data_IF_817207509368
#
_entry.id   IF_817207509368
#
_cell.length_a   1.000
_cell.length_b   1.000
_cell.length_c   1.000
_cell.angle_alpha   90.00
_cell.angle_beta   90.00
_cell.angle_gamma   90.00
#
_symmetry.space_group_name_H-M   'P 1'
#
loop_
_entity.id
_entity.type
_entity.pdbx_description
1 polymer ?
#
# COMPACT_ATOMS: atom_id res chain seq x y z
N UNK A 1 3.55 53.75 -38.02
CA UNK A 1 4.37 54.26 -38.87
C UNK A 1 5.37 53.65 -38.65
N UNK A 2 5.69 52.11 -38.98
CA UNK A 2 5.95 52.47 -40.55
C UNK A 2 5.75 51.38 -41.69
N UNK A 3 5.33 51.70 -43.00
CA UNK A 3 4.55 50.94 -43.65
C UNK A 3 5.56 50.45 -44.29
N UNK A 4 5.25 49.71 -45.38
CA UNK A 4 6.23 48.57 -46.46
C UNK A 4 5.51 47.73 -46.89
N UNK A 5 4.75 48.12 -48.46
CA UNK A 5 4.41 47.16 -49.15
C UNK A 5 5.08 46.53 -50.36
N UNK A 6 4.72 45.66 -51.05
CA UNK A 6 5.06 44.68 -52.14
C UNK A 6 5.96 43.92 -52.74
N UNK A 7 5.73 42.62 -53.26
CA UNK A 7 5.41 42.38 -54.38
C UNK A 7 5.00 40.65 -54.87
N UNK A 8 4.09 40.92 -55.78
CA UNK A 8 3.34 40.07 -56.63
C UNK A 8 4.88 39.43 -57.57
N UNK A 9 4.76 37.62 -57.66
CA UNK A 9 5.09 36.93 -58.92
C UNK A 9 4.76 35.62 -58.27
N UNK A 10 3.32 35.39 -58.85
CA UNK A 10 3.50 35.08 -60.96
C UNK A 10 4.08 33.85 -61.40
N UNK A 11 3.73 32.66 -60.94
CA UNK A 11 4.04 31.52 -61.75
C UNK A 11 2.70 30.34 -62.03
N UNK A 12 2.48 30.58 -63.65
CA UNK A 12 2.05 29.38 -63.77
C UNK A 12 1.35 28.22 -63.64
N UNK A 13 -0.25 28.10 -63.76
CA UNK A 13 -0.44 26.69 -63.49
C UNK A 13 -0.71 25.84 -65.01
N UNK A 14 -0.56 24.36 -64.04
CA UNK A 14 -0.05 23.37 -65.21
C UNK A 14 -1.42 22.61 -64.43
N UNK A 15 -2.45 22.12 -65.79
CA UNK A 15 -3.18 21.28 -65.50
C UNK A 15 -2.75 19.86 -65.55
N UNK A 16 -3.03 19.04 -64.43
CA UNK A 16 -2.69 18.06 -64.51
C UNK A 16 -4.09 17.03 -63.82
N UNK A 17 -4.41 16.22 -64.82
CA UNK A 17 -5.21 15.88 -65.04
C UNK A 17 -5.51 14.09 -64.21
N UNK A 18 -5.95 14.03 -62.95
CA UNK A 18 -5.57 13.15 -62.20
C UNK A 18 -7.42 12.91 -61.93
N UNK A 19 -7.20 11.30 -61.65
CA UNK A 19 -8.50 10.74 -61.52
C UNK A 19 -9.50 11.00 -60.25
N UNK A 20 -10.74 10.85 -59.56
CA UNK A 20 -11.14 10.92 -58.86
C UNK A 20 -11.28 9.72 -58.27
N UNK A 21 -10.62 9.58 -57.06
CA UNK A 21 -10.89 8.28 -56.36
C UNK A 21 -11.32 8.93 -55.07
N UNK A 22 -13.19 8.16 -55.19
CA UNK A 22 -13.66 8.69 -53.73
C UNK A 22 -12.89 7.57 -52.42
N UNK A 23 -12.24 7.87 -51.18
CA UNK A 23 -12.38 7.00 -50.80
C UNK A 23 -13.66 6.80 -50.09
N UNK A 24 -13.70 5.75 -50.13
CA UNK A 24 -14.98 4.68 -48.98
C UNK A 24 -15.16 5.34 -47.91
N UNK A 25 -15.58 6.30 -46.91
CA UNK A 25 -15.65 6.44 -45.32
C UNK A 25 -16.09 4.70 -44.98
N UNK A 26 -15.40 3.96 -44.60
CA UNK A 26 -15.38 3.07 -43.49
C UNK A 26 -15.93 3.67 -42.59
N UNK A 27 -17.32 3.84 -42.27
CA UNK A 27 -18.09 4.05 -40.92
C UNK A 27 -17.61 2.47 -40.28
N UNK A 28 -16.53 2.46 -39.70
CA UNK A 28 -15.88 1.76 -38.20
C UNK A 28 -16.81 2.25 -37.01
N UNK A 29 -17.49 1.62 -36.63
CA UNK A 29 -17.99 2.49 -34.82
C UNK A 29 -15.90 2.51 -34.12
N UNK A 30 -16.38 3.22 -33.54
CA UNK A 30 -15.10 3.56 -32.38
C UNK A 30 -15.10 2.38 -31.73
N UNK A 31 -14.69 1.24 -31.47
CA UNK A 31 -14.13 0.38 -30.93
C UNK A 31 -14.29 1.63 -29.31
N UNK A 32 -14.80 1.34 -28.99
CA UNK A 32 -15.19 1.84 -27.44
C UNK A 32 -14.03 0.66 -26.47
N UNK A 33 -13.14 1.50 -26.76
CA UNK A 33 -11.76 1.14 -25.45
C UNK A 33 -12.58 1.19 -24.31
N UNK A 34 -13.34 -0.11 -23.91
CA UNK A 34 -13.51 -0.02 -22.27
C UNK A 34 -13.03 0.71 -21.74
N UNK A 35 -13.31 1.51 -20.87
CA UNK A 35 -12.92 2.69 -19.82
C UNK A 35 -12.45 1.22 -18.97
N UNK A 36 -10.98 1.50 -18.48
CA UNK A 36 -10.69 0.24 -17.59
C UNK A 36 -11.37 0.71 -16.22
N UNK A 37 -12.10 0.23 -15.77
CA UNK A 37 -12.83 -0.11 -14.43
C UNK A 37 -12.06 0.93 -13.58
N UNK A 38 -12.90 2.19 -13.25
CA UNK A 38 -11.62 3.11 -11.92
C UNK A 38 -11.46 2.55 -10.89
N UNK A 39 -10.61 1.35 -11.01
CA UNK A 39 -10.22 0.60 -9.72
C UNK A 39 -9.54 1.70 -8.88
N UNK A 40 -10.37 1.81 -7.50
CA UNK A 40 -10.37 2.26 -6.35
C UNK A 40 -9.07 2.12 -6.22
N UNK A 41 -7.90 3.12 -6.60
CA UNK A 41 -6.69 3.33 -6.09
C UNK A 41 -6.49 3.06 -4.40
N UNK A 42 -6.12 2.03 -3.97
CA UNK A 42 -5.35 2.61 -2.39
C UNK A 42 -4.62 3.66 -2.12
N UNK A 43 -5.55 4.01 -1.06
CA UNK A 43 -4.89 5.21 -0.39
C UNK A 43 -4.15 5.10 0.69
N UNK A 44 -2.86 5.38 0.71
CA UNK A 44 -1.77 4.75 2.37
C UNK A 44 -1.98 5.92 2.84
N UNK A 45 -1.88 6.55 4.52
CA UNK A 45 -1.74 7.49 5.35
C UNK A 45 -0.99 6.71 6.28
N UNK A 46 0.41 7.47 6.69
CA UNK A 46 1.37 6.73 7.77
C UNK A 46 0.84 7.72 8.51
N UNK A 47 1.92 8.00 10.24
CA UNK A 47 1.43 8.41 11.15
C UNK A 47 2.24 8.12 12.31
N UNK A 48 2.43 9.08 13.23
CA UNK A 48 3.24 8.59 15.17
C UNK A 48 2.78 9.79 15.68
N UNK A 49 3.09 9.27 16.81
CA UNK A 49 2.84 10.27 18.58
C UNK A 49 4.06 9.36 19.08
N UNK A 50 4.92 10.69 19.84
CA UNK A 50 6.05 10.14 20.59
C UNK A 50 5.37 11.04 21.67
N UNK A 51 5.45 10.32 22.54
CA UNK A 51 5.69 11.51 24.35
C UNK A 51 6.29 10.87 25.74
N UNK A 52 5.96 10.71 26.19
CA UNK A 52 6.88 10.48 27.53
C UNK A 52 6.22 9.49 27.74
N UNK A 53 5.26 8.69 27.60
CA UNK A 53 4.41 7.14 27.62
C UNK A 53 4.49 6.62 26.46
N UNK A 54 4.25 7.33 24.86
CA UNK A 54 3.53 6.36 24.35
C UNK A 54 4.65 6.64 23.04
N UNK A 55 5.13 5.57 22.64
CA UNK A 55 5.63 5.44 21.14
C UNK A 55 4.60 4.83 20.54
N UNK A 56 4.03 5.59 18.99
CA UNK A 56 3.07 4.91 18.37
C UNK A 56 3.43 5.07 17.08
N UNK A 57 3.09 3.98 16.09
CA UNK A 57 3.02 4.59 14.33
C UNK A 57 2.05 3.44 14.29
N UNK A 58 0.78 4.48 13.21
CA UNK A 58 -0.37 3.95 12.58
C UNK A 58 0.15 4.07 11.14
N UNK A 59 -1.19 3.02 10.31
CA UNK A 59 -1.02 2.73 8.72
C UNK A 59 -2.20 2.35 8.46
N UNK A 60 -3.01 3.70 8.05
CA UNK A 60 -3.91 3.42 7.32
C UNK A 60 -4.33 3.21 5.89
N UNK A 61 -5.18 2.25 5.31
CA UNK A 61 -5.11 2.38 3.89
C UNK A 61 -7.22 2.11 3.56
N UNK A 62 -7.31 3.29 2.75
CA UNK A 62 -8.27 3.17 2.21
C UNK A 62 -8.55 3.04 0.88
N UNK A 63 -9.65 2.31 0.32
CA UNK A 63 -9.90 1.68 -0.90
C UNK A 63 -11.39 2.09 -0.94
N UNK A 64 -12.03 2.91 -1.48
CA UNK A 64 -13.46 3.21 -1.82
C UNK A 64 -14.11 3.89 -0.11
N UNK A 65 -14.99 3.54 0.54
CA UNK A 65 -15.17 3.52 1.92
C UNK A 65 -14.50 2.63 2.70
N UNK A 66 -14.07 1.21 2.13
CA UNK A 66 -13.45 0.44 2.88
C UNK A 66 -11.98 1.11 3.81
N UNK A 67 -12.25 0.82 4.74
CA UNK A 67 -10.81 0.95 5.62
C UNK A 67 -10.18 -0.52 6.15
N UNK A 68 -8.70 -0.31 6.16
CA UNK A 68 -7.85 -1.49 6.75
C UNK A 68 -6.95 -0.06 7.77
N UNK A 69 -6.07 -0.94 8.25
CA UNK A 69 -4.86 -0.37 8.82
C UNK A 69 -4.60 -1.24 10.04
N UNK A 70 -3.39 -0.69 10.97
CA UNK A 70 -1.99 -1.17 12.10
C UNK A 70 -1.65 -0.27 12.78
N UNK A 71 -1.82 -0.27 13.72
CA UNK A 71 -1.33 0.85 15.09
C UNK A 71 -0.26 -0.27 15.43
N UNK A 72 1.30 -0.28 15.58
CA UNK A 72 2.08 -0.76 16.18
C UNK A 72 2.64 0.64 17.70
N UNK A 73 2.45 0.30 18.88
CA UNK A 73 2.85 1.24 19.98
C UNK A 73 3.53 0.25 21.17
N UNK A 74 4.55 1.16 21.70
CA UNK A 74 5.05 0.54 23.21
C UNK A 74 4.57 1.90 24.18
N UNK A 75 4.43 1.58 25.35
CA UNK A 75 3.97 2.22 26.59
C UNK A 75 5.14 2.01 26.90
N UNK A 76 5.51 3.40 27.92
CA UNK A 76 6.68 3.67 28.61
C UNK A 76 6.43 4.11 30.11
N UNK A 77 6.65 3.32 31.33
CA UNK A 77 6.47 4.12 32.35
C UNK A 77 7.89 4.00 33.16
N UNK A 78 8.56 5.34 32.70
CA UNK A 78 10.03 5.24 33.53
C UNK A 78 10.01 5.22 35.13
N UNK A 79 9.47 5.74 35.48
CA UNK A 79 8.81 5.90 36.81
C UNK A 79 8.79 4.46 37.74
N UNK A 80 7.79 3.39 36.92
CA UNK A 80 7.71 2.42 37.61
C UNK A 80 8.28 1.19 36.88
N UNK A 81 9.50 1.69 36.11
CA UNK A 81 10.08 0.85 35.10
C UNK A 81 9.07 -0.08 34.11
N UNK A 82 8.36 -0.06 33.47
CA UNK A 82 7.25 -0.68 33.46
C UNK A 82 7.24 -0.31 31.65
N UNK A 83 7.30 -0.95 30.95
CA UNK A 83 7.50 -1.34 29.24
C UNK A 83 6.78 -2.45 28.91
N UNK A 84 5.69 -1.99 27.93
CA UNK A 84 4.74 -2.91 27.30
C UNK A 84 4.80 -2.29 25.99
N UNK A 85 4.41 -3.80 25.22
CA UNK A 85 4.02 -3.32 23.65
C UNK A 85 2.99 -3.84 23.35
N UNK A 86 2.09 -3.00 22.09
CA UNK A 86 0.74 -3.69 21.69
C UNK A 86 1.01 -3.18 20.05
N UNK A 87 -0.31 -4.27 19.54
CA UNK A 87 -0.44 -3.88 18.18
C UNK A 87 -1.45 -4.20 17.95
N UNK A 88 -2.36 -2.93 17.11
CA UNK A 88 -3.98 -2.69 16.82
C UNK A 88 -4.11 -3.37 15.45
N UNK A 89 -4.63 -3.86 14.81
CA UNK A 89 -5.54 -3.94 13.78
C UNK A 89 -6.84 -3.42 13.67
N UNK A 90 -7.16 -2.65 12.06
CA UNK A 90 -7.65 -1.72 12.38
C UNK A 90 -8.94 -2.23 11.51
N UNK A 91 -10.16 -2.32 10.88
CA UNK A 91 -11.02 -2.53 10.09
C UNK A 91 -12.41 -1.85 10.39
N UNK A 92 -12.61 -1.31 9.15
CA UNK A 92 -14.01 -0.11 8.84
C UNK A 92 -14.28 0.56 7.28
N UNK A 93 -15.36 1.52 8.10
CA UNK A 93 -15.73 2.01 6.49
C UNK A 93 -15.20 3.89 7.41
N UNK A 94 -15.37 4.18 6.09
CA UNK A 94 -15.04 6.18 6.19
C UNK A 94 -16.26 6.91 5.70
N UNK A 95 -16.67 7.80 6.35
CA UNK A 95 -17.80 8.69 6.15
C UNK A 95 -17.23 10.34 6.33
N UNK A 96 -16.96 10.96 4.87
CA UNK A 96 -16.00 11.98 5.04
C UNK A 96 -14.63 11.93 5.59
N UNK A 97 -14.40 12.77 7.02
CA UNK A 97 -13.26 12.43 7.27
C UNK A 97 -12.89 11.12 8.81
N UNK A 98 -14.37 10.96 8.78
CA UNK A 98 -14.63 9.64 10.13
C UNK A 98 -14.43 8.41 9.86
N UNK A 99 -13.39 7.42 10.56
CA UNK A 99 -13.38 6.58 10.10
C UNK A 99 -14.09 5.86 11.49
N UNK A 100 -15.38 5.07 11.05
CA UNK A 100 -16.00 3.84 11.87
C UNK A 100 -15.18 2.44 11.88
N UNK A 101 -14.53 2.03 12.93
CA UNK A 101 -13.12 1.18 13.11
C UNK A 101 -13.58 -0.05 14.16
N UNK A 102 -14.00 -1.62 13.74
CA UNK A 102 -13.59 -2.36 14.43
C UNK A 102 -12.01 -2.40 14.99
N UNK A 103 -12.02 -2.32 15.92
CA UNK A 103 -10.28 -2.72 16.09
C UNK A 103 -10.54 -3.88 17.10
N UNK A 104 -9.21 -4.63 16.94
CA UNK A 104 -8.41 -5.71 17.39
C UNK A 104 -7.41 -5.29 18.31
N UNK A 105 -7.19 -5.15 19.56
CA UNK A 105 -5.59 -4.80 20.06
C UNK A 105 -5.37 -6.12 20.70
N UNK A 106 -3.64 -6.26 20.31
CA UNK A 106 -3.31 -7.26 20.95
C UNK A 106 -1.98 -6.93 22.28
N UNK A 107 -2.23 -7.66 23.39
CA UNK A 107 -1.08 -6.35 24.04
C UNK A 107 -0.32 -8.14 24.64
N UNK A 108 0.71 -8.52 24.81
CA UNK A 108 0.91 -9.80 25.05
C UNK A 108 0.00 -10.74 25.08
N UNK A 109 -0.25 -11.81 25.93
CA UNK A 109 -1.35 -13.14 25.76
C UNK A 109 -2.56 -12.48 26.02
N UNK A 110 -3.38 -10.93 25.75
CA UNK A 110 -4.60 -10.55 25.84
C UNK A 110 -4.85 -9.86 24.36
N UNK A 111 -6.17 -10.35 24.47
CA UNK A 111 -6.76 -9.69 22.88
C UNK A 111 -7.80 -9.05 23.17
N UNK A 112 -8.05 -7.67 23.15
CA UNK A 112 -9.12 -6.78 23.12
C UNK A 112 -10.00 -6.64 21.91
N UNK A 113 -11.35 -6.24 21.73
CA UNK A 113 -11.46 -5.57 20.63
C UNK A 113 -12.58 -4.62 21.08
N UNK A 114 -12.68 -3.44 20.08
CA UNK A 114 -13.10 -2.21 20.48
C UNK A 114 -14.39 -1.75 19.35
N UNK A 115 -14.92 -0.78 19.00
CA UNK A 115 -15.58 -0.22 18.70
C UNK A 115 -14.83 1.57 18.61
N UNK A 116 -14.21 2.19 17.80
CA UNK A 116 -14.12 3.40 17.56
C UNK A 116 -14.23 4.16 16.63
N UNK A 117 -14.21 5.67 16.77
CA UNK A 117 -14.38 6.60 15.93
C UNK A 117 -13.40 7.30 15.95
N UNK A 118 -12.77 7.30 14.97
CA UNK A 118 -11.34 8.63 14.66
C UNK A 118 -11.61 9.59 13.27
N UNK A 119 -10.96 10.41 13.30
CA UNK A 119 -10.91 11.44 12.87
C UNK A 119 -9.57 11.66 11.84
N UNK A 120 -10.05 11.29 10.73
CA UNK A 120 -8.20 11.27 9.74
C UNK A 120 -8.13 12.95 8.92
N UNK A 121 -7.61 13.59 9.25
CA UNK A 121 -7.47 14.90 8.09
C UNK A 121 -6.10 13.88 6.86
N UNK A 122 -5.59 15.19 6.16
CA UNK A 122 -5.15 15.36 5.73
C UNK A 122 -3.32 15.26 6.13
N UNK A 123 -2.94 15.64 7.89
CA UNK A 123 -1.85 15.84 8.14
C UNK A 123 -2.23 15.12 9.88
N UNK A 124 -2.96 14.48 10.27
CA UNK A 124 -3.45 14.12 11.57
C UNK A 124 -4.31 12.67 11.32
N UNK A 125 -3.95 11.66 12.35
CA UNK A 125 -5.04 10.97 13.19
C UNK A 125 -5.56 11.17 14.30
N UNK A 126 -6.42 11.58 14.81
CA UNK A 126 -7.07 11.63 16.26
C UNK A 126 -7.96 10.36 16.45
N UNK A 127 -7.47 9.84 17.31
CA UNK A 127 -8.07 8.89 18.09
C UNK A 127 -8.77 9.28 19.15
N UNK A 128 -9.41 10.14 19.30
CA UNK A 128 -10.24 10.35 20.87
C UNK A 128 -8.83 10.63 21.90
N UNK A 129 -8.17 10.02 22.10
CA UNK A 129 -7.03 9.86 23.45
C UNK A 129 -6.10 10.21 22.71
N UNK A 130 -5.09 10.51 21.48
CA UNK A 130 -4.00 10.83 21.21
C UNK A 130 -4.32 11.33 19.33
N UNK A 131 -3.57 12.33 19.72
CA UNK A 131 -3.35 12.74 17.93
C UNK A 131 -1.99 12.82 17.23
N UNK A 132 -1.76 11.76 16.29
CA UNK A 132 -0.87 11.40 15.70
C UNK A 132 -0.70 12.16 14.26
N UNK A 133 0.40 12.64 14.32
CA UNK A 133 0.97 13.36 13.34
C UNK A 133 1.73 13.02 11.63
N UNK A 134 1.19 13.25 10.68
CA UNK A 134 1.62 12.55 9.05
C UNK A 134 3.10 12.06 9.17
N UNK A 135 3.59 11.00 9.14
CA UNK A 135 4.54 10.78 8.25
C UNK A 135 4.57 10.04 7.16
N UNK A 136 6.17 10.04 6.50
CA UNK A 136 5.81 8.97 5.01
C UNK A 136 6.10 7.69 5.07
N UNK A 137 5.13 7.30 4.37
CA UNK A 137 5.13 5.80 4.32
C UNK A 137 5.87 5.18 3.53
N UNK A 138 6.87 4.83 4.17
CA UNK A 138 7.97 3.73 4.07
C UNK A 138 7.53 2.20 3.48
N UNK A 139 7.17 2.38 2.48
CA UNK A 139 6.01 1.22 1.64
C UNK A 139 6.86 1.05 0.38
N UNK A 140 7.35 -0.20 0.68
CA UNK A 140 7.78 -0.98 -1.21
C UNK A 140 6.86 -2.08 -1.47
N UNK A 141 6.69 -1.62 -3.28
CA UNK A 141 5.88 -2.84 -3.86
C UNK A 141 6.69 -3.71 -4.01
N UNK A 142 5.98 -5.03 -3.95
CA UNK A 142 6.90 -6.43 -4.63
C UNK A 142 6.13 -6.57 -6.12
N UNK A 143 6.80 -6.29 -7.22
CA UNK A 143 6.11 -6.88 -8.36
C UNK A 143 7.41 -8.03 -8.85
N UNK A 144 6.38 -8.67 -9.95
CA UNK A 144 7.30 -10.09 -10.30
C UNK A 144 7.57 -9.59 -12.21
N UNK A 145 8.71 -9.72 -12.55
CA UNK A 145 8.75 -9.73 -14.10
C UNK A 145 8.27 -10.34 -14.71
N UNK A 146 7.78 -9.60 -16.19
CA UNK A 146 7.02 -10.50 -16.63
C UNK A 146 6.95 -11.86 -16.88
N UNK A 147 5.88 -12.36 -16.78
CA UNK A 147 6.06 -13.94 -17.07
C UNK A 147 6.38 -14.94 -16.33
N UNK A 148 6.56 -14.03 -14.97
CA UNK A 148 7.13 -15.00 -13.68
C UNK A 148 5.83 -14.07 -12.96
N UNK A 149 6.06 -15.56 -11.67
CA UNK A 149 4.80 -15.28 -10.24
C UNK A 149 5.95 -15.14 -9.01
N UNK A 150 7.13 -14.83 -9.26
CA UNK A 150 8.11 -14.49 -7.97
C UNK A 150 8.89 -13.61 -8.02
N UNK A 151 9.44 -13.39 -6.98
CA UNK A 151 10.04 -12.37 -6.70
C UNK A 151 11.31 -13.05 -5.58
N UNK A 152 12.67 -11.89 -5.72
CA UNK A 152 13.28 -12.15 -4.40
C UNK A 152 13.52 -11.14 -3.92
N UNK A 153 13.41 -10.02 -2.61
CA UNK A 153 13.88 -9.00 -2.06
C UNK A 153 14.83 -9.31 -0.92
N UNK A 154 15.92 -8.54 -1.07
CA UNK A 154 17.10 -8.56 -0.34
C UNK A 154 17.00 -6.84 0.47
N UNK A 155 17.56 -6.80 1.32
CA UNK A 155 17.51 -6.08 2.28
C UNK A 155 17.76 -6.30 3.68
N UNK A 156 18.01 -4.88 4.72
CA UNK A 156 18.16 -5.13 6.12
C UNK A 156 17.52 -4.35 7.13
N UNK A 157 16.54 -4.90 7.84
CA UNK A 157 15.72 -4.61 8.79
C UNK A 157 16.52 -3.89 10.15
N UNK A 158 16.18 -2.52 10.66
CA UNK A 158 16.87 -2.17 11.77
C UNK A 158 16.43 -2.60 13.03
N UNK A 159 16.72 -3.14 14.07
CA UNK A 159 16.29 -3.47 15.50
C UNK A 159 15.34 -2.35 15.77
N UNK A 160 13.69 -2.99 16.27
CA UNK A 160 12.80 -2.02 16.54
C UNK A 160 11.96 -1.61 15.45
N UNK A 161 12.56 -1.25 14.20
CA UNK A 161 11.79 -1.05 12.59
C UNK A 161 11.31 -2.60 12.15
N UNK A 162 10.45 -2.26 11.08
CA UNK A 162 9.93 -2.77 10.02
C UNK A 162 9.98 -2.31 8.70
N UNK A 163 9.95 -3.59 7.67
CA UNK A 163 9.95 -3.02 6.23
C UNK A 163 8.76 -3.53 5.48
N UNK A 164 8.15 -2.51 5.18
CA UNK A 164 6.74 -2.99 4.76
C UNK A 164 6.43 -3.21 3.25
N UNK A 165 6.30 -4.66 3.06
CA UNK A 165 5.92 -4.56 1.33
C UNK A 165 4.31 -5.02 1.15
N UNK A 166 4.51 -4.27 0.12
CA UNK A 166 2.55 -4.44 -0.67
C UNK A 166 3.02 -5.53 -1.87
N UNK A 167 2.33 -6.30 -1.89
CA UNK A 167 1.90 -7.33 -2.87
C UNK A 167 0.53 -7.71 -3.37
N UNK A 168 0.04 -7.37 -4.35
CA UNK A 168 -1.20 -7.48 -5.20
C UNK A 168 -1.07 -9.08 -5.52
N UNK A 169 -2.47 -9.67 -5.21
CA UNK A 169 -3.07 -11.10 -5.19
C UNK A 169 -4.35 -10.81 -5.33
N UNK A 170 -5.16 -12.25 -6.07
CA UNK A 170 -6.09 -12.63 -6.54
C UNK A 170 -6.55 -13.81 -4.81
N UNK A 171 -7.91 -13.68 -4.71
CA UNK A 171 -8.62 -14.29 -3.50
C UNK A 171 -8.50 -15.88 -4.36
N UNK A 172 -7.94 -16.87 -3.38
CA UNK A 172 -7.96 -18.53 -3.85
C UNK A 172 -6.50 -18.69 -4.51
N UNK A 173 -5.84 -17.66 -5.21
CA UNK A 173 -4.25 -18.11 -5.12
C UNK A 173 -3.67 -18.33 -4.21
N UNK A 174 -2.30 -19.41 -4.01
CA UNK A 174 -1.52 -19.51 -2.92
C UNK A 174 -0.56 -18.50 -3.09
N UNK A 175 -0.26 -18.40 -1.89
CA UNK A 175 1.09 -17.03 -1.46
C UNK A 175 2.17 -17.60 -0.56
N UNK A 176 3.23 -18.61 -1.55
CA UNK A 176 4.62 -18.96 -0.59
C UNK A 176 5.57 -18.10 -0.57
N UNK A 177 5.88 -17.89 0.81
CA UNK A 177 7.10 -17.13 1.47
C UNK A 177 8.07 -17.96 2.17
N UNK A 178 9.08 -17.35 2.06
CA UNK A 178 10.17 -17.80 2.56
C UNK A 178 11.41 -16.54 2.97
N UNK A 179 11.69 -16.47 4.11
CA UNK A 179 12.48 -15.73 5.06
C UNK A 179 13.77 -16.60 5.26
N UNK A 180 15.27 -15.73 4.41
CA UNK A 180 16.27 -16.10 5.25
C UNK A 180 17.24 -15.08 5.94
N UNK A 181 17.93 -15.38 6.92
CA UNK A 181 19.10 -13.98 7.67
C UNK A 181 19.98 -14.98 8.12
N UNK A 182 21.27 -13.95 7.81
CA UNK A 182 22.50 -14.96 8.05
C UNK A 182 22.39 -15.26 9.85
N UNK A 183 21.88 -13.80 10.41
CA UNK A 183 21.85 -15.00 11.98
C UNK A 183 20.49 -15.41 12.15
N UNK A 184 19.68 -15.96 11.79
CA UNK A 184 18.48 -16.83 11.80
C UNK A 184 17.14 -15.81 13.17
N UNK A 185 17.65 -14.26 12.31
CA UNK A 185 16.65 -13.10 12.93
C UNK A 185 15.89 -12.47 12.79
N UNK A 186 15.21 -13.15 11.34
CA UNK A 186 14.39 -11.97 10.55
C UNK A 186 13.27 -12.89 10.47
N UNK A 187 12.08 -11.99 10.82
CA UNK A 187 11.03 -12.97 10.47
C UNK A 187 10.04 -12.20 9.49
N UNK A 188 8.79 -12.91 8.99
CA UNK A 188 7.57 -11.80 8.88
C UNK A 188 6.10 -12.13 9.30
N UNK A 189 5.42 -11.14 9.09
CA UNK A 189 4.04 -11.16 9.40
C UNK A 189 3.34 -11.08 7.77
N UNK A 190 2.35 -11.58 7.91
CA UNK A 190 1.06 -11.54 6.59
C UNK A 190 -0.27 -10.99 6.54
N UNK A 191 -0.28 -9.88 6.32
CA UNK A 191 -1.92 -9.35 6.50
C UNK A 191 -2.55 -8.97 5.07
N UNK A 192 -3.82 -9.69 5.26
CA UNK A 192 -4.41 -9.76 4.21
C UNK A 192 -5.24 -8.29 3.56
N UNK A 193 -5.85 -7.83 2.22
CA UNK A 193 -6.44 -6.89 2.27
C UNK A 193 -7.79 -6.34 2.45
N UNK A 194 -8.14 -7.33 3.49
CA UNK A 194 -9.45 -6.66 4.03
C UNK A 194 -9.00 -6.79 5.52
N UNK A 195 -7.87 -6.78 5.80
CA UNK A 195 -7.39 -6.42 7.61
C UNK A 195 -6.85 -8.03 8.14
N UNK A 196 -7.12 -9.39 7.81
CA UNK A 196 -6.84 -10.76 8.56
C UNK A 196 -5.62 -10.88 8.63
N UNK A 197 -5.53 -11.12 9.89
CA UNK A 197 -3.58 -12.02 9.87
C UNK A 197 -3.74 -12.60 9.82
N UNK A 198 -2.88 -13.15 8.53
CA UNK A 198 -2.76 -14.86 8.31
C UNK A 198 -1.73 -15.35 8.64
N UNK A 199 -0.88 -14.40 8.92
CA UNK A 199 0.24 -15.13 9.60
C UNK A 199 1.11 -13.80 10.32
N UNK A 200 1.76 -14.71 11.46
CA UNK A 200 2.79 -13.51 12.51
C UNK A 200 3.97 -14.56 12.38
N UNK A 201 5.24 -13.74 12.63
CA UNK A 201 6.64 -14.29 13.09
C UNK A 201 7.01 -15.53 12.58
N UNK A 202 6.67 -15.55 10.98
CA UNK A 202 6.67 -16.83 10.56
C UNK A 202 8.13 -16.45 9.77
N UNK A 203 9.05 -17.69 9.45
CA UNK A 203 10.03 -17.82 9.06
C UNK A 203 9.98 -18.17 7.19
N UNK A 204 8.77 -18.86 7.25
CA UNK A 204 8.49 -19.48 6.17
C UNK A 204 6.62 -19.75 6.30
N UNK A 205 6.24 -19.82 5.07
CA UNK A 205 4.45 -19.75 5.09
C UNK A 205 4.41 -20.43 3.82
N UNK A 206 2.88 -20.99 3.62
CA UNK A 206 1.86 -21.27 2.22
C UNK A 206 0.37 -21.32 2.46
N UNK A 207 -0.01 -19.80 2.25
CA UNK A 207 -0.87 -19.43 2.54
C UNK A 207 -2.15 -18.96 1.24
N UNK A 208 -3.24 -19.94 1.67
CA UNK A 208 -4.33 -19.47 0.69
C UNK A 208 -5.08 -18.05 0.77
N UNK A 209 -5.02 -17.41 -0.50
CA UNK A 209 -5.25 -16.25 0.09
C UNK A 209 -6.99 -15.37 0.25
N UNK A 210 -7.46 -15.22 0.98
CA UNK A 210 -8.88 -14.99 1.32
C UNK A 210 -9.62 -13.81 0.36
N UNK A 211 -8.56 -12.76 0.16
CA UNK A 211 -9.06 -11.55 -0.43
C UNK A 211 -8.48 -11.31 -1.80
N UNK A 212 -9.15 -10.72 -2.75
CA UNK A 212 -8.22 -9.84 -4.09
C UNK A 212 -7.93 -8.53 -3.61
N UNK A 213 -6.57 -8.17 -3.60
CA UNK A 213 -6.41 -6.77 -3.03
C UNK A 213 -4.73 -6.51 -3.25
N UNK A 214 -4.29 -5.55 -2.27
CA UNK A 214 -3.02 -5.60 -1.66
C UNK A 214 -2.88 -6.16 -0.56
N UNK A 215 -1.92 -7.48 0.02
CA UNK A 215 -1.53 -7.74 0.84
C UNK A 215 -0.32 -7.28 1.63
N UNK A 216 -0.26 -7.31 2.89
CA UNK A 216 1.00 -6.74 3.42
C UNK A 216 1.94 -7.57 4.07
N UNK A 217 3.08 -7.91 3.66
CA UNK A 217 4.59 -8.49 4.08
C UNK A 217 5.00 -7.42 4.91
N UNK A 218 4.93 -7.75 6.25
CA UNK A 218 6.20 -7.25 7.67
C UNK A 218 7.19 -7.51 7.88
N UNK A 219 8.33 -6.85 7.77
CA UNK A 219 9.50 -7.77 7.96
C UNK A 219 10.08 -7.16 9.40
N UNK A 220 10.31 -8.24 10.59
CA UNK A 220 11.26 -7.30 11.56
C UNK A 220 12.04 -8.24 11.61
N UNK A 221 12.99 -7.95 12.61
CA UNK A 221 14.31 -8.73 12.94
C UNK A 221 13.80 -8.93 14.86
N UNK A 222 14.00 -10.17 15.13
CA UNK A 222 13.40 -10.78 16.42
C UNK A 222 14.55 -10.48 17.26
N UNK A 223 15.91 -10.36 17.24
CA UNK A 223 16.96 -9.67 17.69
C UNK A 223 18.02 -8.94 16.85
N UNK A 224 18.38 -7.95 17.32
CA UNK A 224 19.43 -6.62 16.54
C UNK A 224 18.76 -6.59 15.49
N UNK A 225 19.65 -5.96 14.34
CA UNK A 225 19.65 -6.13 12.97
C UNK A 225 19.12 -7.17 12.48
N UNK A 226 18.82 -7.27 10.83
CA UNK A 226 18.71 -8.55 10.23
C UNK A 226 18.78 -8.20 8.85
N UNK A 227 20.10 -8.33 8.09
CA UNK A 227 20.02 -8.68 6.91
C UNK A 227 19.33 -9.98 6.48
N UNK A 228 18.66 -9.86 5.54
CA UNK A 228 17.45 -11.16 4.91
C UNK A 228 17.54 -10.97 3.38
N UNK A 229 16.95 -11.82 3.07
CA UNK A 229 16.10 -12.72 1.62
C UNK A 229 14.67 -12.90 1.66
N UNK A 230 13.95 -12.35 1.59
CA UNK A 230 12.88 -13.09 1.30
C UNK A 230 12.17 -13.07 -0.22
N UNK A 231 11.98 -14.47 -0.65
CA UNK A 231 10.98 -14.69 -1.22
C UNK A 231 9.60 -15.14 -1.06
N UNK A 232 9.25 -15.13 -2.07
CA UNK A 232 7.88 -14.51 -2.41
C UNK A 232 7.41 -15.15 -3.70
N UNK A 233 6.19 -16.09 -3.50
CA UNK A 233 5.49 -16.58 -4.91
C UNK A 233 4.14 -16.51 -5.13
N UNK A 234 3.55 -16.59 -5.76
CA UNK A 234 2.36 -16.61 -6.07
C UNK A 234 1.32 -17.65 -7.36
N UNK A 235 0.46 -18.11 -7.28
CA UNK A 235 0.23 -19.72 -7.69
C UNK A 235 -1.27 -19.47 -7.80
#
# INVERSE_FOLDING_TARGET
>A
MVMMMMKLLGCLVIFASLVNVTPGIANHPPRQIAQASITSSIQGYCFSVANDNLDATARIYIQGNQVTGRVEATIHNEQESYYTSYTQTLRGTRKGNQLNLNITTKIELDTQKTQEIWTLTADSLNTGREVYQKQPCLVSQIRFAPGTNSATVNQSVVRGSRNIYLLRANRGQRMDLKITSLENNAVFDVIAPNGEILKTEATQSSLKLPATGNYEIIVGGTRGNATYKLNVKIQ
#
